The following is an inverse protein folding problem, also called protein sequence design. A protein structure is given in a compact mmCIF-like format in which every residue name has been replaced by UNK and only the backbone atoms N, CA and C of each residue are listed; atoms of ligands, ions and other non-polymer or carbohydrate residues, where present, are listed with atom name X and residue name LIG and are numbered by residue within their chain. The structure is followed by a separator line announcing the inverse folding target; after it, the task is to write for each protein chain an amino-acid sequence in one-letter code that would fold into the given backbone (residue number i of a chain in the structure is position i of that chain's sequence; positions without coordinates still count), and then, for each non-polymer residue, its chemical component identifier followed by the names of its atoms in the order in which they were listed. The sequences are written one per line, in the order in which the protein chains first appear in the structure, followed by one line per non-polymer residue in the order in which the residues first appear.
data_IF_405544936061
#
_entry.id   IF_405544936061
#
_cell.length_a   1.000
_cell.length_b   1.000
_cell.length_c   1.000
_cell.angle_alpha   90.00
_cell.angle_beta   90.00
_cell.angle_gamma   90.00
#
_symmetry.space_group_name_H-M   'P 1'
#
loop_
_entity.id
_entity.type
_entity.pdbx_description
1 polymer ?
#
# COMPACT_ATOMS: atom_id res chain seq x y z
N UNK A 1 8.59 51.84 45.27
CA UNK A 1 8.67 50.70 44.58
C UNK A 1 7.03 50.21 44.62
N UNK A 2 6.76 50.47 43.33
CA UNK A 2 4.87 50.11 43.53
C UNK A 2 4.78 49.46 42.85
N UNK A 3 4.58 48.14 43.45
CA UNK A 3 3.33 46.96 42.76
C UNK A 3 2.14 47.15 42.17
N UNK A 4 2.38 46.66 40.80
CA UNK A 4 1.18 47.03 39.92
C UNK A 4 0.44 45.39 40.03
N UNK A 5 -1.01 45.53 40.77
CA UNK A 5 -1.05 44.60 40.94
C UNK A 5 -2.66 43.99 40.17
N UNK A 6 -1.75 43.13 38.94
CA UNK A 6 -2.90 43.53 37.58
C UNK A 6 -4.35 42.21 38.26
N UNK A 7 -5.59 43.28 38.35
CA UNK A 7 -6.69 42.64 38.76
C UNK A 7 -7.29 42.00 37.18
N UNK A 8 -7.63 40.19 37.17
CA UNK A 8 -7.88 40.00 35.91
C UNK A 8 -9.50 39.71 36.39
N UNK A 9 -10.01 40.73 35.74
CA UNK A 9 -11.40 40.37 35.79
C UNK A 9 -11.89 38.79 35.73
N UNK A 10 -13.19 37.87 36.98
CA UNK A 10 -13.19 37.14 37.14
C UNK A 10 -14.16 36.39 35.54
N UNK A 11 -14.79 37.56 34.89
CA UNK A 11 -15.29 37.30 33.78
C UNK A 11 -14.56 36.51 32.40
N UNK A 12 -13.40 37.28 32.41
CA UNK A 12 -12.40 37.05 31.61
C UNK A 12 -12.14 34.89 31.77
N UNK A 13 -11.79 34.60 32.89
CA UNK A 13 -11.58 33.69 33.50
C UNK A 13 -12.60 32.73 33.06
N UNK A 14 -13.99 32.96 33.40
CA UNK A 14 -15.18 31.82 33.26
C UNK A 14 -14.81 31.76 31.74
N UNK A 15 -14.96 33.06 30.99
CA UNK A 15 -14.95 32.71 29.43
C UNK A 15 -14.10 32.15 28.55
N UNK A 16 -13.09 32.04 29.31
CA UNK A 16 -11.83 31.48 28.36
C UNK A 16 -12.01 29.73 29.05
N UNK A 17 -12.61 29.12 30.15
CA UNK A 17 -12.63 27.95 30.48
C UNK A 17 -13.68 27.38 29.98
N UNK A 18 -14.96 28.08 29.70
CA UNK A 18 -15.64 27.99 28.44
C UNK A 18 -15.67 27.60 26.89
N UNK A 19 -14.62 28.64 26.52
CA UNK A 19 -13.86 28.51 25.38
C UNK A 19 -13.14 26.94 25.25
N UNK A 20 -12.36 26.98 26.26
CA UNK A 20 -11.33 25.79 26.33
C UNK A 20 -12.54 24.59 26.33
N UNK A 21 -13.56 24.11 27.01
CA UNK A 21 -14.11 23.15 26.74
C UNK A 21 -15.04 22.65 25.89
N UNK A 22 -15.53 24.02 25.27
CA UNK A 22 -16.26 23.71 23.35
C UNK A 22 -15.26 23.44 23.19
N UNK A 23 -13.73 23.83 22.89
CA UNK A 23 -12.82 23.41 22.06
C UNK A 23 -12.47 22.10 22.41
N UNK A 24 -12.23 21.30 23.54
CA UNK A 24 -11.95 20.21 23.84
C UNK A 24 -13.07 19.02 22.89
N UNK A 25 -14.62 19.46 22.68
CA UNK A 25 -16.06 19.06 22.76
C UNK A 25 -15.48 18.36 21.44
N UNK A 26 -15.31 19.28 20.41
CA UNK A 26 -15.03 20.23 19.40
C UNK A 26 -13.87 18.68 18.80
N UNK A 27 -12.79 18.89 19.67
CA UNK A 27 -11.72 18.64 19.00
C UNK A 27 -12.29 16.68 19.52
N UNK A 28 -13.11 16.09 20.38
CA UNK A 28 -13.55 14.73 20.47
C UNK A 28 -14.44 14.62 19.21
N UNK A 29 -15.06 15.53 19.58
CA UNK A 29 -15.93 15.39 17.73
C UNK A 29 -15.71 15.01 16.30
N UNK A 30 -14.78 15.88 16.36
CA UNK A 30 -13.60 15.71 15.07
C UNK A 30 -13.16 14.13 15.12
N UNK A 31 -13.03 13.89 16.37
CA UNK A 31 -12.08 12.35 16.25
C UNK A 31 -12.61 11.39 16.12
N UNK A 32 -14.00 11.32 16.55
CA UNK A 32 -15.37 10.39 16.15
C UNK A 32 -15.48 10.58 14.98
N UNK A 33 -15.52 11.76 13.66
CA UNK A 33 -15.82 11.96 12.79
C UNK A 33 -14.62 11.53 11.82
N UNK A 34 -13.73 11.23 11.82
CA UNK A 34 -12.67 11.01 11.51
C UNK A 34 -12.45 9.09 11.05
N UNK A 35 -13.23 8.30 11.75
CA UNK A 35 -13.79 7.02 11.90
C UNK A 35 -14.62 6.61 10.63
N UNK A 36 -15.68 7.60 10.17
CA UNK A 36 -16.70 7.48 9.52
C UNK A 36 -16.11 6.45 8.09
N UNK A 37 -15.74 5.91 7.63
CA UNK A 37 -15.39 5.57 6.29
C UNK A 37 -16.37 5.00 5.77
N UNK A 38 -17.18 5.86 4.82
CA UNK A 38 -18.14 5.48 4.23
C UNK A 38 -17.59 5.42 2.50
N UNK A 39 -17.30 3.80 2.52
CA UNK A 39 -17.01 3.38 1.35
C UNK A 39 -16.83 1.53 1.15
N UNK A 40 -17.79 1.01 0.92
CA UNK A 40 -17.44 -0.44 0.34
C UNK A 40 -17.02 -1.60 1.02
N UNK A 41 -18.41 -2.29 1.26
CA UNK A 41 -17.91 -3.91 2.35
C UNK A 41 -17.39 -3.84 3.32
N UNK A 42 -18.17 -4.31 4.39
CA UNK A 42 -18.21 -4.27 6.04
C UNK A 42 -16.72 -5.89 6.24
N UNK A 43 -16.25 -6.09 5.43
CA UNK A 43 -15.47 -7.56 5.45
C UNK A 43 -14.04 -6.86 4.82
N UNK A 44 -13.84 -5.83 4.43
CA UNK A 44 -12.61 -5.84 4.09
C UNK A 44 -11.53 -4.75 5.43
N UNK A 45 -10.09 -5.08 5.63
CA UNK A 45 -9.63 -4.17 6.08
C UNK A 45 -9.26 -2.89 6.06
N UNK A 46 -9.08 -1.94 6.57
CA UNK A 46 -9.23 -0.67 6.45
C UNK A 46 -8.32 0.22 5.06
N UNK A 47 -7.57 -1.01 5.33
CA UNK A 47 -5.78 -0.86 4.08
C UNK A 47 -5.88 -2.07 3.34
N UNK A 48 -6.62 -1.71 1.72
CA UNK A 48 -6.96 -2.78 0.72
C UNK A 48 -5.79 -2.83 -0.21
N UNK A 49 -4.84 -4.24 -0.54
CA UNK A 49 -3.91 -3.99 -1.46
C UNK A 49 -4.45 -3.72 -2.74
N UNK A 50 -3.46 -3.03 -3.24
CA UNK A 50 -3.86 -2.70 -4.90
C UNK A 50 -2.85 -3.62 -5.73
N UNK A 51 -3.99 -4.23 -6.80
CA UNK A 51 -3.75 -5.26 -7.34
C UNK A 51 -4.02 -5.10 -8.43
N UNK A 52 -3.31 -5.83 -9.67
CA UNK A 52 -3.29 -5.84 -10.92
C UNK A 52 -2.56 -6.88 -11.89
N UNK A 53 -3.53 -7.68 -12.44
CA UNK A 53 -2.54 -8.65 -13.59
C UNK A 53 -1.82 -7.40 -14.43
N UNK A 54 -0.48 -8.00 -14.44
CA UNK A 54 0.52 -7.19 -15.45
C UNK A 54 0.86 -8.10 -16.78
N UNK A 55 0.57 -9.59 -16.76
CA UNK A 55 0.85 -10.02 -17.57
C UNK A 55 0.31 -11.52 -17.60
N UNK A 56 0.15 -12.02 -19.09
CA UNK A 56 -0.75 -13.32 -19.00
C UNK A 56 0.07 -14.28 -20.07
N UNK A 57 0.98 -15.32 -19.75
CA UNK A 57 1.97 -15.77 -21.06
C UNK A 57 1.54 -17.65 -20.89
N UNK A 58 1.13 -18.25 -22.22
CA UNK A 58 1.53 -19.53 -22.00
C UNK A 58 2.58 -20.20 -22.14
N UNK A 59 3.17 -21.29 -21.89
CA UNK A 59 4.53 -21.97 -21.88
C UNK A 59 3.79 -23.18 -21.96
N UNK A 60 4.10 -23.86 -22.98
CA UNK A 60 3.42 -25.33 -23.54
C UNK A 60 2.05 -25.38 -23.54
N UNK A 61 1.93 -26.15 -22.19
CA UNK A 61 -0.07 -26.05 -22.42
C UNK A 61 -0.64 -25.46 -21.08
N UNK A 62 0.37 -24.78 -20.29
CA UNK A 62 0.33 -23.80 -19.29
C UNK A 62 -0.23 -22.74 -19.18
N UNK A 63 -1.24 -21.94 -18.92
CA UNK A 63 -1.09 -21.06 -18.75
C UNK A 63 -0.48 -20.34 -17.14
N UNK A 64 -0.16 -19.10 -17.24
CA UNK A 64 0.37 -18.00 -16.27
C UNK A 64 0.04 -17.11 -15.97
N UNK A 65 -0.11 -16.00 -15.06
CA UNK A 65 -0.63 -15.08 -14.74
C UNK A 65 0.64 -14.45 -13.77
N UNK A 66 0.87 -12.84 -14.39
CA UNK A 66 1.77 -12.25 -13.52
C UNK A 66 1.04 -11.73 -12.77
N UNK A 67 0.85 -11.15 -11.04
CA UNK A 67 -0.01 -10.31 -10.58
C UNK A 67 1.38 -9.23 -9.90
N UNK A 68 1.01 -7.92 -10.08
CA UNK A 68 1.48 -7.03 -9.23
C UNK A 68 1.06 -6.40 -8.17
N UNK A 69 1.49 -6.63 -6.77
CA UNK A 69 0.34 -6.36 -6.25
C UNK A 69 1.36 -5.32 -4.94
N UNK A 70 0.58 -4.41 -4.51
CA UNK A 70 1.12 -3.15 -3.69
C UNK A 70 0.24 -3.40 -2.66
N UNK A 71 0.83 -3.42 -1.01
CA UNK A 71 0.53 -3.94 0.11
C UNK A 71 0.98 -2.52 1.01
N UNK A 72 0.00 -2.56 1.95
CA UNK A 72 0.56 -1.38 3.20
C UNK A 72 0.13 -0.04 2.96
N UNK A 73 -0.44 0.78 3.91
CA UNK A 73 -0.54 2.03 3.78
C UNK A 73 0.41 3.33 3.67
N UNK A 74 0.83 3.38 4.65
CA UNK A 74 2.53 4.04 4.90
C UNK A 74 3.40 3.50 4.52
N UNK A 75 3.99 2.13 4.60
CA UNK A 75 4.95 1.76 4.49
C UNK A 75 4.35 0.73 3.32
N UNK A 76 4.50 0.96 2.03
CA UNK A 76 4.24 0.04 0.91
C UNK A 76 4.97 -1.06 0.44
N UNK A 77 4.48 -2.14 0.54
CA UNK A 77 5.69 -3.28 -0.03
C UNK A 77 5.16 -3.57 -1.60
N UNK A 78 5.60 -3.93 -2.29
CA UNK A 78 5.49 -4.23 -3.34
C UNK A 78 5.77 -5.72 -3.77
N UNK A 79 4.31 -6.53 -4.59
CA UNK A 79 5.12 -8.04 -5.09
C UNK A 79 5.04 -7.92 -6.13
N UNK A 80 5.37 -9.95 -6.34
CA UNK A 80 5.11 -9.86 -7.55
C UNK A 80 4.59 -11.53 -7.35
N UNK A 81 3.55 -11.60 -8.01
CA UNK A 81 2.88 -13.32 -7.91
C UNK A 81 2.57 -13.56 -9.33
N UNK A 82 2.96 -15.42 -9.11
CA UNK A 82 2.43 -16.15 -10.21
C UNK A 82 1.41 -17.27 -10.14
N UNK A 83 0.57 -17.18 -11.18
CA UNK A 83 -0.72 -18.05 -11.12
C UNK A 83 -0.63 -18.85 -11.83
N UNK A 84 -1.23 -20.62 -12.02
CA UNK A 84 -1.22 -21.05 -12.97
C UNK A 84 -1.92 -20.60 -13.75
N UNK A 85 -3.54 -20.14 -13.63
CA UNK A 85 -4.68 -19.58 -14.11
C UNK A 85 -4.86 -18.10 -13.83
N UNK A 86 -5.77 -17.56 -14.52
CA UNK A 86 -6.26 -15.85 -14.42
C UNK A 86 -6.74 -15.73 -13.44
N UNK A 87 -6.68 -15.21 -12.15
CA UNK A 87 -6.66 -14.99 -10.73
C UNK A 87 -8.56 -13.77 -11.08
N UNK A 88 -9.24 -14.09 -9.84
CA UNK A 88 -10.39 -13.09 -10.04
C UNK A 88 -10.10 -12.37 -9.11
N UNK A 89 -9.78 -11.70 -8.38
CA UNK A 89 -9.91 -10.54 -7.30
C UNK A 89 -10.96 -10.06 -6.86
N UNK A 90 -11.77 -10.02 -5.81
CA UNK A 90 -12.72 -9.26 -5.25
C UNK A 90 -12.36 -7.99 -4.11
N UNK A 91 -13.66 -7.05 -4.35
CA UNK A 91 -12.98 -6.06 -3.41
C UNK A 91 -11.82 -5.69 -2.63
N UNK A 92 -11.65 -7.01 -1.36
CA UNK A 92 -10.52 -6.50 -0.73
C UNK A 92 -9.16 -7.17 -1.59
N UNK A 93 -9.03 -7.43 -2.93
CA UNK A 93 -8.31 -7.92 -3.64
C UNK A 93 -7.23 -9.52 -3.24
N UNK A 94 -8.70 -10.10 -2.89
CA UNK A 94 -8.32 -11.64 -2.28
C UNK A 94 -8.65 -12.59 -3.75
N UNK A 95 -8.02 -13.66 -4.07
CA UNK A 95 -8.23 -14.36 -4.98
C UNK A 95 -8.68 -16.26 -4.57
N UNK A 96 -9.88 -16.83 -4.67
CA UNK A 96 -10.21 -18.26 -4.29
C UNK A 96 -9.04 -19.07 -5.25
N UNK A 97 -7.72 -18.51 -6.30
CA UNK A 97 -6.85 -19.07 -7.02
C UNK A 97 -5.84 -19.06 -6.31
N UNK A 98 -5.14 -20.74 -6.07
CA UNK A 98 -4.17 -21.23 -5.23
C UNK A 98 -2.85 -19.84 -6.11
N UNK A 99 -2.13 -19.28 -5.36
CA UNK A 99 -0.60 -19.22 -5.54
C UNK A 99 0.01 -19.77 -5.91
N UNK A 100 1.00 -19.63 -6.90
CA UNK A 100 1.89 -20.69 -7.50
C UNK A 100 3.34 -19.87 -6.56
N UNK A 101 3.57 -18.58 -7.00
CA UNK A 101 4.76 -18.04 -6.14
C UNK A 101 4.23 -16.56 -5.65
N UNK A 102 5.08 -16.14 -4.87
CA UNK A 102 4.95 -14.10 -4.34
C UNK A 102 6.35 -14.24 -4.06
N UNK A 103 7.01 -13.01 -4.38
CA UNK A 103 8.23 -12.58 -3.67
C UNK A 103 7.69 -11.19 -3.73
N UNK A 104 7.90 -10.62 -2.61
CA UNK A 104 8.49 -9.42 -1.98
C UNK A 104 9.38 -8.40 -2.86
N UNK A 105 9.25 -7.81 -2.96
CA UNK A 105 10.46 -6.86 -3.63
C UNK A 105 10.69 -5.19 -2.71
N UNK A 106 11.80 -5.29 -1.98
CA UNK A 106 12.19 -4.14 -0.67
C UNK A 106 12.27 -3.53 -1.31
N UNK A 107 12.63 -2.08 -1.98
CA UNK A 107 13.39 -1.04 -2.83
C UNK A 107 13.76 -0.64 -1.64
N UNK A 108 13.58 -0.67 -0.28
CA UNK A 108 14.41 -0.01 0.66
C UNK A 108 15.34 -0.86 1.44
N UNK A 109 15.56 -2.13 1.19
CA UNK A 109 16.62 -2.65 1.80
C UNK A 109 18.03 -2.17 1.47
N UNK A 110 18.90 -1.89 2.44
CA UNK A 110 19.75 -1.34 2.34
C UNK A 110 20.59 -1.58 1.52
N UNK A 111 20.90 -2.86 0.91
CA UNK A 111 21.58 -3.57 -0.17
C UNK A 111 21.27 -3.62 -1.18
N UNK A 112 19.88 -2.84 -1.58
CA UNK A 112 19.41 -2.27 -3.34
C UNK A 112 18.79 -1.17 -3.78
N UNK A 113 19.40 -0.20 -2.61
CA UNK A 113 19.51 1.06 -3.18
C UNK A 113 19.28 1.66 -4.60
N UNK A 114 20.33 0.85 -5.31
CA UNK A 114 20.35 1.63 -6.61
C UNK A 114 20.07 0.37 -7.44
N UNK A 115 19.25 -0.52 -7.36
CA UNK A 115 18.61 -1.49 -8.59
C UNK A 115 16.94 -1.45 -8.89
N UNK A 116 16.78 -1.93 -9.60
CA UNK A 116 15.43 -2.09 -10.16
C UNK A 116 15.19 -3.62 -10.79
N UNK A 117 14.00 -4.28 -10.89
CA UNK A 117 13.69 -5.55 -11.84
C UNK A 117 13.63 -5.17 -13.17
N UNK A 118 14.57 -5.62 -13.86
CA UNK A 118 14.28 -5.21 -15.30
C UNK A 118 13.95 -6.39 -15.95
N UNK A 119 13.96 -7.58 -15.73
CA UNK A 119 13.18 -8.86 -16.25
C UNK A 119 12.68 -9.63 -15.31
N UNK A 120 11.63 -10.37 -15.53
CA UNK A 120 11.42 -11.33 -14.73
C UNK A 120 11.09 -12.62 -16.02
N UNK A 121 11.60 -13.59 -15.17
CA UNK A 121 11.95 -14.69 -16.22
C UNK A 121 10.65 -15.60 -15.34
N UNK A 122 10.55 -16.69 -16.22
CA UNK A 122 9.41 -17.94 -15.08
C UNK A 122 10.14 -19.38 -15.68
N UNK A 123 10.79 -19.28 -14.64
CA UNK A 123 11.25 -20.88 -14.70
C UNK A 123 9.72 -22.35 -14.20
N UNK A 124 9.93 -22.73 -15.24
CA UNK A 124 8.96 -24.02 -14.98
C UNK A 124 9.53 -24.99 -13.64
N UNK A 125 8.17 -25.64 -12.92
CA UNK A 125 7.02 -25.64 -13.17
C UNK A 125 6.12 -24.30 -12.17
N UNK A 126 6.80 -23.69 -11.88
CA UNK A 126 6.10 -22.84 -10.74
C UNK A 126 7.06 -21.87 -10.13
N UNK A 127 8.31 -20.98 -10.67
CA UNK A 127 8.77 -19.76 -10.14
C UNK A 127 9.09 -18.85 -10.89
N UNK A 128 9.63 -17.62 -10.33
CA UNK A 128 10.44 -16.49 -11.24
C UNK A 128 10.67 -16.38 -10.58
N UNK A 129 12.16 -15.39 -11.63
CA UNK A 129 14.12 -15.40 -11.51
C UNK A 129 13.64 -13.92 -11.68
N UNK A 130 14.22 -12.67 -10.88
CA UNK A 130 14.30 -11.30 -11.28
C UNK A 130 15.60 -11.12 -11.71
N UNK A 131 15.66 -10.12 -12.72
CA UNK A 131 17.07 -9.70 -13.04
C UNK A 131 17.41 -8.41 -12.75
N UNK A 132 18.09 -7.74 -12.07
CA UNK A 132 18.11 -6.70 -11.64
C UNK A 132 19.09 -5.83 -12.08
N UNK A 133 18.70 -4.64 -12.37
CA UNK A 133 19.59 -3.67 -13.16
C UNK A 133 19.63 -2.63 -12.74
N UNK A 134 21.03 -1.91 -12.47
CA UNK A 134 21.63 -0.75 -11.66
C UNK A 134 20.89 0.05 -12.03
N UNK A 135 20.81 1.14 -11.43
CA UNK A 135 19.92 2.74 -11.75
C UNK A 135 18.82 2.85 -11.09
N UNK A 136 18.30 4.15 -10.72
CA UNK A 136 16.63 4.29 -10.45
C UNK A 136 15.86 3.72 -11.22
N UNK A 137 14.55 3.46 -10.97
CA UNK A 137 13.41 3.21 -11.84
C UNK A 137 13.13 4.33 -12.73
N UNK A 138 12.98 3.89 -14.36
CA UNK A 138 12.84 4.87 -15.43
C UNK A 138 11.62 5.58 -15.44
N UNK A 139 10.77 4.81 -14.97
CA UNK A 139 9.03 5.86 -14.60
C UNK A 139 8.39 5.58 -13.48
N UNK A 140 7.18 6.32 -13.70
CA UNK A 140 6.43 6.18 -12.62
C UNK A 140 5.06 4.63 -13.22
N UNK A 141 4.78 3.65 -12.59
CA UNK A 141 4.04 2.98 -12.75
C UNK A 141 5.26 1.68 -13.57
N UNK A 142 6.93 1.93 -13.49
CA UNK A 142 7.09 1.09 -14.40
C UNK A 142 7.25 -0.65 -14.04
N UNK A 143 7.02 -1.32 -13.13
CA UNK A 143 6.47 -2.51 -12.65
C UNK A 143 5.21 -3.00 -13.25
N UNK A 144 4.62 -2.16 -13.60
CA UNK A 144 3.17 -2.25 -14.17
C UNK A 144 3.48 -2.86 -15.50
N UNK A 145 4.68 -2.39 -16.60
CA UNK A 145 4.85 -2.58 -17.81
C UNK A 145 5.60 -3.96 -17.60
N UNK A 146 6.38 -4.74 -16.58
CA UNK A 146 7.01 -5.87 -16.79
C UNK A 146 6.58 -6.79 -17.50
N UNK A 147 7.23 -7.85 -17.86
CA UNK A 147 6.36 -9.03 -18.19
C UNK A 147 6.96 -10.42 -18.34
N UNK A 148 6.08 -11.57 -18.12
CA UNK A 148 6.64 -13.30 -17.97
C UNK A 148 7.63 -13.53 -19.63
N UNK A 149 9.03 -13.16 -18.94
CA UNK A 149 9.80 -13.42 -20.05
C UNK A 149 10.53 -14.92 -19.94
N UNK A 150 10.86 -15.95 -21.04
CA UNK A 150 11.34 -16.91 -20.82
C UNK A 150 12.86 -17.01 -21.16
N UNK A 151 13.66 -17.88 -20.14
CA UNK A 151 15.18 -17.86 -20.03
C UNK A 151 15.58 -18.59 -21.30
N UNK A 152 16.29 -18.15 -22.03
CA UNK A 152 16.87 -18.66 -23.47
C UNK A 152 18.09 -19.80 -22.72
#
# INVERSE_FOLDING_TARGET
MTQLTLVVPDFVIGNILVIQRYFTLLMSCLSILGCTDSGLSPDCAFATDTVSIIDLRRVGNQSYALVHRISGWHDKIESFELYNVEPVFDSCGNSLVALLYRESVDDKDANNNDQYIAHIFIEPPGRIIFDYVQGEIPKPDYYRSLRLELKD
#
